data_IF_374088588139
#
_entry.id   IF_374088588139
#
_cell.length_a   1.000
_cell.length_b   1.000
_cell.length_c   1.000
_cell.angle_alpha   90.00
_cell.angle_beta   90.00
_cell.angle_gamma   90.00
#
_symmetry.space_group_name_H-M   'P 1'
#
loop_
_entity.id
_entity.type
_entity.pdbx_description
1 polymer ?
#
# COMPACT_ATOMS: atom_id res chain seq x y z
N UNK A 1 32.12 -74.60 -29.59
CA UNK A 1 32.07 -73.42 -29.67
C UNK A 1 31.02 -72.79 -29.50
N UNK A 2 30.85 -71.64 -28.12
CA UNK A 2 30.08 -70.95 -27.13
C UNK A 2 30.01 -69.58 -28.16
N UNK A 3 29.02 -69.04 -28.36
CA UNK A 3 28.34 -68.11 -28.47
C UNK A 3 28.78 -67.14 -27.80
N UNK A 4 28.82 -65.72 -28.38
CA UNK A 4 29.29 -64.90 -27.29
C UNK A 4 28.27 -64.17 -26.72
N UNK A 5 27.74 -63.86 -25.61
CA UNK A 5 26.50 -63.11 -25.46
C UNK A 5 27.02 -61.77 -25.67
N UNK A 6 25.31 -61.39 -26.09
CA UNK A 6 25.11 -59.46 -26.75
C UNK A 6 25.26 -58.95 -25.39
N UNK A 7 25.75 -57.50 -25.92
CA UNK A 7 25.78 -56.57 -24.57
C UNK A 7 24.26 -56.25 -24.01
N UNK A 8 24.72 -56.18 -23.06
CA UNK A 8 23.08 -55.90 -22.31
C UNK A 8 22.77 -54.56 -23.76
N UNK A 9 21.40 -53.69 -24.13
CA UNK A 9 20.63 -52.77 -24.06
C UNK A 9 21.30 -51.56 -23.86
N UNK A 10 22.26 -50.68 -24.53
CA UNK A 10 22.38 -49.61 -23.97
C UNK A 10 20.95 -48.79 -23.15
N UNK A 11 21.11 -47.83 -22.21
CA UNK A 11 20.34 -47.22 -21.42
C UNK A 11 19.66 -46.33 -22.32
N UNK A 12 18.24 -46.98 -22.14
CA UNK A 12 16.90 -45.84 -22.55
C UNK A 12 17.61 -44.39 -22.16
N UNK A 13 16.96 -43.54 -22.74
CA UNK A 13 17.13 -41.99 -22.10
C UNK A 13 16.26 -42.18 -20.73
N UNK A 14 16.37 -41.81 -20.33
CA UNK A 14 15.54 -41.63 -18.71
C UNK A 14 14.24 -40.67 -19.16
N UNK A 15 13.16 -40.89 -19.26
CA UNK A 15 11.91 -40.00 -19.77
C UNK A 15 12.39 -38.29 -19.11
N UNK A 16 12.15 -37.66 -19.85
CA UNK A 16 12.51 -35.97 -19.61
C UNK A 16 11.60 -35.30 -18.52
N UNK A 17 11.83 -35.39 -17.03
CA UNK A 17 11.35 -35.34 -15.84
C UNK A 17 10.64 -33.91 -16.26
N UNK A 18 9.65 -33.98 -15.37
CA UNK A 18 8.85 -32.29 -15.73
C UNK A 18 9.58 -31.44 -15.04
N UNK A 19 10.03 -30.48 -15.53
CA UNK A 19 10.77 -28.98 -15.06
C UNK A 19 9.87 -28.50 -13.59
N UNK A 20 11.14 -27.96 -13.20
CA UNK A 20 10.59 -27.42 -11.67
C UNK A 20 9.71 -26.41 -11.44
N UNK A 21 9.68 -25.49 -12.53
CA UNK A 21 8.12 -24.52 -13.16
C UNK A 21 7.02 -25.58 -13.61
N UNK A 22 7.46 -26.47 -13.80
CA UNK A 22 6.16 -27.63 -14.48
C UNK A 22 5.47 -28.34 -13.32
N UNK A 23 6.12 -28.72 -12.20
CA UNK A 23 6.01 -28.90 -10.94
C UNK A 23 5.47 -27.86 -10.03
N UNK A 24 6.06 -27.19 -10.47
CA UNK A 24 5.03 -25.52 -9.46
C UNK A 24 3.84 -25.31 -10.56
N UNK A 25 3.80 -25.11 -11.46
CA UNK A 25 2.15 -24.83 -11.83
C UNK A 25 1.14 -26.03 -12.16
N UNK A 26 1.91 -26.88 -11.82
CA UNK A 26 1.00 -28.53 -12.07
C UNK A 26 0.74 -28.21 -10.19
N UNK A 27 1.14 -27.87 -9.15
CA UNK A 27 0.72 -27.78 -8.00
C UNK A 27 -0.46 -26.57 -7.94
N UNK A 28 0.02 -25.01 -8.37
CA UNK A 28 -0.72 -24.18 -8.49
C UNK A 28 -2.41 -24.19 -9.48
N UNK A 29 -2.38 -25.22 -10.40
CA UNK A 29 -3.50 -25.84 -11.02
C UNK A 29 -4.42 -26.53 -10.04
N UNK A 30 -4.00 -27.39 -9.06
CA UNK A 30 -4.17 -29.22 -8.46
C UNK A 30 -4.35 -28.63 -6.99
N UNK A 31 -4.27 -27.00 -6.68
CA UNK A 31 -4.34 -26.91 -5.00
C UNK A 31 -5.48 -25.98 -5.00
N UNK A 32 -5.98 -26.19 -3.73
CA UNK A 32 -7.32 -25.41 -2.77
C UNK A 32 -7.63 -24.48 -3.41
N UNK A 33 -8.14 -24.20 -4.54
CA UNK A 33 -9.19 -23.01 -5.49
C UNK A 33 -10.04 -22.27 -3.98
N UNK A 34 -10.44 -23.54 -3.20
CA UNK A 34 -11.51 -22.64 -2.84
C UNK A 34 -11.21 -22.04 -1.48
N UNK A 35 -9.80 -22.42 -0.96
CA UNK A 35 -9.29 -21.70 0.23
C UNK A 35 -8.79 -20.04 -0.26
N UNK A 36 -8.34 -20.32 -1.89
CA UNK A 36 -7.95 -18.96 -2.36
C UNK A 36 -9.08 -18.35 -2.92
N UNK A 37 -10.37 -18.46 -3.44
CA UNK A 37 -11.74 -17.91 -3.03
C UNK A 37 -11.73 -17.44 -1.69
N UNK A 38 -11.79 -17.74 -0.77
CA UNK A 38 -12.44 -17.41 -0.27
C UNK A 38 -11.01 -16.32 0.80
N UNK A 39 -9.86 -16.57 0.41
CA UNK A 39 -8.66 -15.39 0.70
C UNK A 39 -9.08 -14.15 -0.60
N UNK A 40 -9.76 -14.10 -1.49
CA UNK A 40 -9.91 -13.02 -2.37
C UNK A 40 -11.53 -12.74 -2.36
N UNK A 41 -12.34 -12.89 -1.23
CA UNK A 41 -13.30 -12.59 -1.05
C UNK A 41 -13.54 -11.39 -0.32
N UNK A 42 -11.80 -10.92 0.47
CA UNK A 42 -11.57 -9.68 1.54
C UNK A 42 -11.32 -8.35 0.27
N UNK A 43 -10.26 -8.61 -0.37
CA UNK A 43 -10.06 -7.24 -1.33
C UNK A 43 -11.88 -7.09 -2.39
N UNK A 44 -12.07 -8.03 -3.01
CA UNK A 44 -13.23 -8.16 -3.67
C UNK A 44 -14.44 -7.61 -2.97
N UNK A 45 -14.47 -7.98 -1.88
CA UNK A 45 -15.78 -7.96 -0.52
C UNK A 45 -15.70 -6.18 -0.52
N UNK A 46 -14.42 -5.80 -0.16
CA UNK A 46 -14.21 -4.36 0.19
C UNK A 46 -14.13 -3.38 -0.71
N UNK A 47 -13.75 -3.63 -2.49
CA UNK A 47 -14.53 -2.52 -3.51
C UNK A 47 -15.90 -2.75 -3.94
N UNK A 48 -16.51 -3.52 -3.85
CA UNK A 48 -18.03 -3.84 -3.74
C UNK A 48 -18.86 -2.92 -2.72
N UNK A 49 -18.02 -3.46 -1.25
CA UNK A 49 -18.94 -2.10 -0.21
C UNK A 49 -18.66 -0.78 -0.39
N UNK A 50 -17.29 -0.72 -0.66
CA UNK A 50 -17.20 0.97 -1.02
C UNK A 50 -18.14 1.59 -1.99
N UNK A 51 -17.96 0.95 -3.21
CA UNK A 51 -18.56 1.16 -4.36
C UNK A 51 -19.92 1.27 -4.37
N UNK A 52 -20.64 0.22 -3.58
CA UNK A 52 -21.96 0.62 -3.08
C UNK A 52 -22.38 1.50 -1.94
N UNK A 53 -21.38 1.97 -0.77
CA UNK A 53 -21.26 2.94 0.06
C UNK A 53 -21.29 4.28 -0.69
N UNK A 54 -20.56 4.58 -2.26
CA UNK A 54 -20.62 5.92 -2.98
C UNK A 54 -21.52 6.11 -3.69
N UNK A 55 -22.68 4.89 -3.90
CA UNK A 55 -23.57 4.88 -4.67
C UNK A 55 -24.81 5.04 -4.16
N UNK A 56 -24.90 5.00 -2.92
CA UNK A 56 -25.83 5.37 -2.10
C UNK A 56 -26.73 7.22 -2.34
N UNK A 57 -25.98 7.93 -2.20
CA UNK A 57 -25.75 9.76 -2.23
C UNK A 57 -26.59 9.90 -3.29
N UNK A 58 -27.70 11.01 -2.82
CA UNK A 58 -27.87 11.44 -4.52
C UNK A 58 -26.96 12.79 -4.95
N UNK A 59 -25.89 12.95 -4.52
CA UNK A 59 -25.05 13.94 -5.07
C UNK A 59 -25.82 15.27 -5.72
N UNK A 60 -27.26 15.67 -5.11
CA UNK A 60 -27.79 16.78 -5.39
C UNK A 60 -28.49 16.73 -6.18
N UNK A 61 -29.09 15.16 -6.84
CA UNK A 61 -29.75 15.06 -7.96
C UNK A 61 -31.27 15.03 -7.88
N UNK A 62 -31.90 16.09 -6.59
CA UNK A 62 -33.53 16.50 -6.49
C UNK A 62 -34.35 15.30 -6.40
N UNK A 63 -35.55 14.98 -6.56
CA UNK A 63 -36.35 13.66 -6.02
C UNK A 63 -36.45 13.00 -7.50
N UNK A 64 -36.30 13.25 -8.84
CA UNK A 64 -36.29 12.73 -10.24
C UNK A 64 -34.57 12.62 -10.35
N UNK A 65 -34.05 11.62 -10.02
CA UNK A 65 -32.21 11.53 -10.45
C UNK A 65 -31.86 11.35 -11.38
N UNK A 66 -31.32 12.43 -12.11
CA UNK A 66 -30.81 12.24 -13.47
C UNK A 66 -29.91 10.82 -14.26
N UNK A 67 -29.20 10.80 -12.75
CA UNK A 67 -28.22 9.36 -12.93
C UNK A 67 -28.45 8.43 -12.09
N UNK A 68 -28.92 7.14 -12.37
CA UNK A 68 -29.65 6.06 -11.74
C UNK A 68 -28.48 6.11 -10.84
N UNK A 69 -29.06 4.52 -9.40
CA UNK A 69 -28.07 4.40 -8.62
C UNK A 69 -27.09 3.32 -9.47
N UNK A 70 -27.85 2.49 -10.26
CA UNK A 70 -27.21 1.51 -11.36
C UNK A 70 -25.65 2.34 -12.15
N UNK A 71 -25.71 3.60 -12.49
CA UNK A 71 -25.04 4.46 -13.22
C UNK A 71 -23.94 5.01 -12.20
N UNK A 72 -24.34 5.70 -10.61
CA UNK A 72 -23.48 5.75 -9.67
C UNK A 72 -22.50 4.81 -9.07
N UNK A 73 -23.31 3.36 -9.45
CA UNK A 73 -22.34 2.17 -8.85
C UNK A 73 -21.19 2.35 -9.59
N UNK A 74 -21.19 2.57 -11.19
CA UNK A 74 -20.58 2.04 -12.02
C UNK A 74 -19.66 3.23 -12.31
N UNK A 75 -19.64 4.70 -12.33
CA UNK A 75 -18.99 5.67 -11.58
C UNK A 75 -17.83 5.57 -10.29
N UNK A 76 -18.54 4.72 -9.57
CA UNK A 76 -18.12 4.84 -7.95
C UNK A 76 -16.73 3.40 -8.68
N UNK A 77 -17.53 2.42 -8.94
CA UNK A 77 -16.38 1.27 -9.13
C UNK A 77 -15.48 2.05 -10.25
N UNK A 78 -15.40 2.38 -11.06
CA UNK A 78 -14.71 3.05 -12.19
C UNK A 78 -13.46 4.15 -10.96
N UNK A 79 -13.87 4.88 -10.82
CA UNK A 79 -13.09 5.85 -9.82
C UNK A 79 -12.66 4.80 -8.90
N UNK A 80 -13.01 3.81 -8.04
CA UNK A 80 -12.39 2.95 -7.30
C UNK A 80 -10.67 2.10 -7.85
N UNK A 81 -11.26 1.87 -9.32
CA UNK A 81 -10.49 1.07 -9.95
C UNK A 81 -9.64 1.79 -10.52
N UNK A 82 -9.34 3.44 -10.37
CA UNK A 82 -8.47 4.05 -10.97
C UNK A 82 -6.87 3.75 -10.01
N UNK A 83 -7.58 3.11 -8.68
CA UNK A 83 -6.81 2.90 -7.47
C UNK A 83 -5.48 1.77 -7.73
N UNK A 84 -6.05 1.21 -9.15
CA UNK A 84 -5.04 -0.06 -10.05
C UNK A 84 -4.09 -0.15 -10.90
N UNK A 85 -4.46 1.75 -11.32
CA UNK A 85 -3.67 2.22 -12.49
C UNK A 85 -4.71 2.39 -14.01
N UNK A 86 -6.13 1.92 -13.73
CA UNK A 86 -6.65 2.40 -14.63
C UNK A 86 -7.30 3.70 -14.86
N UNK A 87 -6.89 4.40 -16.09
CA UNK A 87 -7.61 5.46 -15.97
C UNK A 87 -9.58 5.28 -16.55
N UNK A 88 -9.68 6.57 -16.66
CA UNK A 88 -11.18 7.24 -16.83
C UNK A 88 -11.44 8.00 -17.46
N UNK A 89 -11.91 7.61 -18.34
CA UNK A 89 -12.82 8.86 -19.20
C UNK A 89 -14.68 8.84 -19.13
N UNK A 90 -14.75 10.02 -18.72
CA UNK A 90 -16.67 10.28 -19.33
C UNK A 90 -16.75 11.41 -20.30
N UNK A 91 -17.13 10.57 -20.98
CA UNK A 91 -17.53 11.06 -22.63
C UNK A 91 -19.24 11.70 -22.52
N UNK A 92 -19.49 13.06 -21.70
CA UNK A 92 -21.11 13.21 -21.67
C UNK A 92 -21.89 14.02 -22.87
N UNK A 93 -22.39 13.34 -23.80
CA UNK A 93 -23.16 13.83 -25.01
C UNK A 93 -24.33 14.71 -24.37
N UNK A 94 -24.08 15.86 -24.59
CA UNK A 94 -25.53 16.35 -24.23
C UNK A 94 -26.43 16.48 -25.11
N UNK A 95 -27.62 15.46 -24.89
CA UNK A 95 -28.99 15.32 -25.64
C UNK A 95 -29.76 16.69 -25.61
N UNK A 96 -29.37 17.24 -26.15
CA UNK A 96 -30.07 18.58 -26.57
C UNK A 96 -31.37 18.68 -26.04
N UNK A 97 -31.53 19.25 -24.59
CA UNK A 97 -32.72 20.03 -23.85
C UNK A 97 -33.74 20.57 -24.02
N UNK A 98 -34.90 19.80 -24.89
CA UNK A 98 -35.89 20.70 -25.01
C UNK A 98 -36.55 21.74 -24.22
N UNK A 99 -36.18 22.00 -23.28
CA UNK A 99 -36.93 22.89 -21.96
C UNK A 99 -36.65 24.63 -22.25
N UNK A 100 -37.34 25.22 -22.38
CA UNK A 100 -37.76 26.53 -22.87
C UNK A 100 -37.61 27.62 -21.79
N UNK A 101 -36.47 28.78 -21.42
CA UNK A 101 -37.45 29.92 -20.71
C UNK A 101 -36.60 31.06 -22.17
N UNK A 102 -37.91 31.85 -21.78
CA UNK A 102 -38.22 32.66 -23.12
C UNK A 102 -37.50 33.60 -22.65
N UNK A 103 -36.21 34.27 -23.22
CA UNK A 103 -35.98 35.73 -22.66
C UNK A 103 -35.47 36.55 -24.59
N UNK A 104 -36.22 37.12 -25.08
CA UNK A 104 -36.46 37.78 -25.91
C UNK A 104 -35.42 38.86 -26.31
N UNK A 105 -33.83 38.83 -26.67
CA UNK A 105 -32.71 39.53 -27.32
C UNK A 105 -33.38 40.06 -29.09
N UNK A 106 -33.70 41.59 -29.29
CA UNK A 106 -34.25 41.50 -29.99
C UNK A 106 -32.95 42.66 -30.96
N UNK A 107 -32.10 41.48 -31.59
CA UNK A 107 -31.29 42.23 -32.61
C UNK A 107 -29.98 41.51 -33.37
N UNK A 108 -30.02 41.14 -34.42
CA UNK A 108 -29.05 41.35 -35.17
C UNK A 108 -28.81 39.55 -35.96
N UNK A 109 -29.52 39.15 -36.77
CA UNK A 109 -29.20 38.54 -38.00
C UNK A 109 -27.49 38.77 -38.93
N UNK A 110 -27.02 37.41 -39.38
CA UNK A 110 -26.88 36.34 -39.92
C UNK A 110 -25.55 36.29 -40.10
N UNK A 111 -25.39 34.30 -39.99
CA UNK A 111 -23.92 33.59 -40.46
C UNK A 111 -22.19 33.65 -39.87
N UNK A 112 -22.11 32.45 -39.50
CA UNK A 112 -22.81 30.94 -39.82
C UNK A 112 -22.22 29.71 -39.34
N UNK A 113 -23.38 28.85 -38.64
CA UNK A 113 -23.34 27.65 -38.44
C UNK A 113 -22.00 26.84 -38.43
N UNK A 114 -21.60 26.43 -37.12
CA UNK A 114 -21.93 25.36 -36.09
C UNK A 114 -21.80 25.17 -34.82
N UNK A 115 -22.61 24.00 -33.71
CA UNK A 115 -22.66 23.17 -33.80
C UNK A 115 -23.60 22.30 -33.30
N UNK A 116 -24.17 21.19 -33.82
CA UNK A 116 -25.47 20.37 -33.26
C UNK A 116 -25.16 19.48 -32.64
N UNK A 117 -25.17 20.00 -30.76
CA UNK A 117 -25.17 19.13 -30.10
C UNK A 117 -23.78 18.38 -29.72
N UNK A 118 -23.23 19.77 -28.71
CA UNK A 118 -21.78 19.07 -28.64
C UNK A 118 -21.58 18.09 -27.07
N UNK A 119 -20.91 17.41 -27.80
CA UNK A 119 -20.56 16.11 -27.10
C UNK A 119 -18.77 16.95 -26.04
N UNK A 120 -19.37 16.84 -24.98
CA UNK A 120 -18.81 17.35 -24.10
C UNK A 120 -17.40 15.80 -23.23
N UNK A 121 -16.64 15.80 -23.36
CA UNK A 121 -15.62 15.29 -22.72
C UNK A 121 -14.63 15.43 -21.43
N UNK A 122 -14.57 14.81 -20.89
CA UNK A 122 -13.94 14.75 -19.05
C UNK A 122 -13.13 13.39 -18.78
N UNK A 123 -11.84 13.70 -19.16
CA UNK A 123 -11.04 12.67 -18.11
C UNK A 123 -10.71 13.05 -16.72
N UNK A 124 -10.36 12.24 -15.93
CA UNK A 124 -9.49 12.45 -14.66
C UNK A 124 -9.08 11.07 -14.23
N UNK A 125 -8.01 11.62 -14.16
CA UNK A 125 -6.57 10.87 -13.89
C UNK A 125 -6.24 11.18 -12.35
N UNK A 126 -6.21 10.19 -11.42
CA UNK A 126 -6.17 10.40 -10.04
C UNK A 126 -5.73 8.69 -9.59
N UNK A 127 -4.78 8.28 -8.60
CA UNK A 127 -4.73 7.21 -7.79
C UNK A 127 -5.14 7.80 -6.35
N UNK A 128 -6.54 6.92 -6.25
CA UNK A 128 -6.90 7.05 -4.65
C UNK A 128 -6.25 5.95 -4.01
N UNK A 129 -5.13 6.79 -3.33
CA UNK A 129 -4.32 5.90 -2.45
C UNK A 129 -4.94 5.31 -0.97
N UNK A 130 -5.89 5.37 -0.66
CA UNK A 130 -6.79 5.27 0.16
C UNK A 130 -7.12 3.68 0.19
N UNK A 131 -7.75 3.78 -1.61
CA UNK A 131 -7.80 2.41 -1.76
C UNK A 131 -7.34 0.88 -1.92
N UNK A 132 -6.02 1.43 -2.42
CA UNK A 132 -4.78 0.76 -2.65
C UNK A 132 -4.20 0.52 -0.91
N UNK A 133 -4.43 1.05 -0.29
CA UNK A 133 -4.15 0.84 0.96
C UNK A 133 -5.03 -0.33 1.35
N UNK A 134 -6.17 0.03 1.59
CA UNK A 134 -7.75 -0.76 2.13
C UNK A 134 -7.71 -1.94 1.39
N UNK A 135 -6.98 -2.48 0.58
CA UNK A 135 -6.83 -3.72 -0.58
C UNK A 135 -6.16 -4.42 0.05
N UNK A 136 -4.25 -3.81 0.19
CA UNK A 136 -3.40 -4.21 0.81
C UNK A 136 -3.85 -4.67 2.23
N UNK A 137 -4.09 -3.90 2.91
CA UNK A 137 -5.02 -4.40 3.77
C UNK A 137 -5.65 -5.43 3.84
N UNK A 138 -7.02 -5.65 3.14
CA UNK A 138 -7.83 -6.77 2.90
C UNK A 138 -7.05 -8.04 2.29
N UNK A 139 -6.36 -8.02 1.65
CA UNK A 139 -4.85 -9.00 0.82
C UNK A 139 -4.44 -9.76 2.22
N UNK A 140 -3.80 -8.85 2.81
CA UNK A 140 -3.14 -9.12 4.27
C UNK A 140 -4.06 -9.91 5.18
N UNK A 141 -5.24 -9.82 5.14
CA UNK A 141 -6.45 -10.98 6.11
C UNK A 141 -6.52 -11.96 5.18
N UNK A 142 -6.87 -11.35 4.60
CA UNK A 142 -6.87 -13.29 3.49
C UNK A 142 -5.70 -14.17 3.30
N UNK A 143 -4.99 -13.53 3.07
CA UNK A 143 -3.37 -14.35 2.91
C UNK A 143 -3.03 -14.84 4.32
N UNK A 144 -2.80 -14.30 5.37
CA UNK A 144 -3.36 -14.40 6.73
C UNK A 144 -4.15 -15.51 7.14
N UNK A 145 -5.06 -15.98 7.30
CA UNK A 145 -6.70 -16.89 6.84
C UNK A 145 -5.51 -18.08 5.69
N UNK A 146 -5.25 -18.15 5.00
CA UNK A 146 -4.95 -19.17 4.20
C UNK A 146 -3.44 -19.47 4.60
N UNK A 147 -2.39 -18.84 5.13
CA UNK A 147 -1.49 -19.21 6.09
C UNK A 147 -1.58 -20.06 7.30
N UNK A 148 -2.73 -19.57 7.85
CA UNK A 148 -2.65 -20.48 9.05
C UNK A 148 -3.42 -21.96 9.01
N UNK A 149 -3.41 -22.05 7.41
CA UNK A 149 -4.31 -23.51 6.77
C UNK A 149 -2.99 -24.15 6.50
N UNK A 150 -1.81 -23.22 6.40
CA UNK A 150 -0.38 -23.98 5.57
C UNK A 150 -0.57 -23.74 4.31
N UNK A 151 -0.84 -22.29 3.91
CA UNK A 151 -0.90 -22.34 2.37
C UNK A 151 0.80 -21.59 2.22
N UNK A 152 1.11 -21.76 0.62
CA UNK A 152 2.50 -21.47 0.49
C UNK A 152 2.13 -20.63 -0.76
N UNK A 153 3.62 -20.06 -1.97
CA UNK A 153 3.76 -19.51 -2.59
C UNK A 153 2.61 -19.93 -3.72
N UNK A 154 2.12 -20.93 -3.99
CA UNK A 154 1.47 -21.65 -5.08
C UNK A 154 -0.21 -21.28 -4.62
N UNK A 155 -0.38 -21.11 -3.36
CA UNK A 155 -1.52 -19.95 -3.14
C UNK A 155 -1.83 -18.83 -3.21
N UNK A 156 -0.56 -17.84 -2.95
CA UNK A 156 -0.57 -17.08 -3.59
C UNK A 156 -0.79 -16.54 -5.06
N UNK A 157 -0.31 -17.13 -5.57
CA UNK A 157 -0.74 -17.15 -7.16
C UNK A 157 -2.23 -17.56 -7.70
N UNK A 158 -2.62 -18.30 -7.01
CA UNK A 158 -3.89 -18.29 -6.87
C UNK A 158 -4.92 -16.91 -6.60
N UNK A 159 -4.63 -16.61 -5.19
CA UNK A 159 -5.39 -15.91 -4.37
C UNK A 159 -4.89 -14.39 -5.27
N UNK A 160 -4.30 -14.40 -6.38
CA UNK A 160 -4.02 -13.06 -6.93
C UNK A 160 -4.30 -13.23 -8.27
N UNK A 161 -4.50 -14.22 -8.68
CA UNK A 161 -5.16 -14.55 -10.04
C UNK A 161 -7.17 -14.77 -10.05
N UNK A 162 -7.11 -14.95 -8.71
CA UNK A 162 -9.03 -14.58 -8.79
C UNK A 162 -8.66 -13.43 -7.94
N UNK A 163 -8.19 -12.37 -7.54
CA UNK A 163 -8.51 -11.12 -7.00
C UNK A 163 -8.10 -10.22 -8.33
N UNK A 164 -7.14 -10.32 -9.46
CA UNK A 164 -7.50 -9.82 -10.39
C UNK A 164 -8.45 -10.14 -11.67
N UNK A 165 -8.56 -10.99 -11.34
CA UNK A 165 -10.24 -11.58 -12.23
C UNK A 165 -11.38 -11.33 -11.75
N UNK A 166 -11.92 -10.87 -10.15
CA UNK A 166 -12.26 -10.13 -9.67
C UNK A 166 -12.29 -8.59 -10.22
N UNK A 167 -11.27 -8.09 -10.08
CA UNK A 167 -10.97 -6.53 -10.81
C UNK A 167 -11.46 -6.60 -12.51
N UNK A 168 -11.44 -7.64 -13.09
CA UNK A 168 -11.49 -7.70 -14.61
C UNK A 168 -13.24 -7.49 -14.66
N UNK A 169 -13.66 -8.62 -13.70
CA UNK A 169 -15.08 -8.58 -13.67
C UNK A 169 -15.80 -7.25 -13.19
N UNK A 170 -15.35 -6.74 -12.22
CA UNK A 170 -15.85 -5.59 -12.17
C UNK A 170 -15.23 -4.47 -12.65
N UNK A 171 -14.22 -4.25 -13.44
CA UNK A 171 -14.02 -2.97 -14.18
C UNK A 171 -15.27 -3.15 -16.02
N UNK A 172 -15.53 -4.81 -16.18
CA UNK A 172 -16.01 -4.54 -17.62
C UNK A 172 -17.54 -4.29 -16.68
N UNK A 173 -17.77 -4.48 -15.74
CA UNK A 173 -19.05 -4.41 -14.95
C UNK A 173 -19.15 -2.65 -15.39
N UNK A 174 -18.00 -1.33 -14.99
CA UNK A 174 -18.21 -0.50 -14.89
C UNK A 174 -18.08 0.23 -15.75
N UNK A 175 -18.15 -0.60 -16.92
CA UNK A 175 -18.39 -0.17 -18.48
C UNK A 175 -19.61 0.10 -19.05
N UNK A 176 -20.17 0.78 -18.50
CA UNK A 176 -21.85 1.35 -19.24
C UNK A 176 -21.55 2.08 -20.81
N UNK A 177 -22.09 1.41 -22.10
CA UNK A 177 -22.65 2.60 -22.67
C UNK A 177 -24.21 3.24 -21.97
N UNK A 178 -23.96 4.35 -21.14
CA UNK A 178 -25.38 4.84 -21.27
C UNK A 178 -25.66 5.23 -22.72
N UNK A 179 -27.18 5.52 -22.52
CA UNK A 179 -27.31 5.94 -24.13
C UNK A 179 -26.95 7.32 -24.97
N UNK A 180 -26.22 7.98 -23.73
CA UNK A 180 -25.29 9.17 -24.04
C UNK A 180 -23.92 9.62 -23.63
N UNK A 181 -23.85 7.85 -22.58
CA UNK A 181 -22.61 8.44 -22.15
C UNK A 181 -21.44 7.17 -22.12
N UNK A 182 -20.35 7.41 -22.78
CA UNK A 182 -19.14 6.21 -23.01
C UNK A 182 -18.00 6.50 -21.66
N UNK A 183 -18.04 5.37 -20.86
CA UNK A 183 -17.09 5.07 -19.73
C UNK A 183 -16.12 4.63 -20.60
N UNK A 184 -14.44 4.85 -20.63
CA UNK A 184 -13.39 4.06 -20.65
C UNK A 184 -12.84 3.78 -20.04
N UNK A 185 -13.35 3.11 -18.79
CA UNK A 185 -12.19 2.68 -18.12
C UNK A 185 -11.04 1.75 -18.84
N UNK A 186 -9.31 1.13 -18.12
CA UNK A 186 -8.92 0.20 -18.77
C UNK A 186 -8.88 -0.75 -18.00
N UNK A 187 -10.18 -1.56 -18.00
CA UNK A 187 -9.93 -2.93 -17.17
C UNK A 187 -8.64 -3.80 -17.20
N UNK A 188 -8.09 -3.86 -18.46
CA UNK A 188 -7.18 -4.83 -18.33
C UNK A 188 -5.49 -3.75 -17.71
N UNK A 189 -5.59 -3.13 -17.22
CA UNK A 189 -4.10 -2.15 -17.13
C UNK A 189 -4.73 -2.22 -15.07
N UNK A 190 -5.85 -2.12 -14.75
CA UNK A 190 -6.35 -1.94 -13.57
C UNK A 190 -5.94 -3.52 -12.96
N UNK A 191 -6.62 -4.49 -13.62
CA UNK A 191 -7.07 -6.14 -13.73
C UNK A 191 -4.68 -6.54 -13.62
N UNK A 192 -4.16 -5.81 -14.37
CA UNK A 192 -2.75 -6.12 -14.37
C UNK A 192 -1.74 -5.52 -12.90
N UNK A 193 -1.99 -4.37 -12.85
CA UNK A 193 -2.20 -3.50 -11.57
C UNK A 193 -2.56 -4.48 -10.05
N UNK A 194 -3.46 -4.58 -10.32
CA UNK A 194 -4.04 -5.51 -8.94
C UNK A 194 -4.08 -6.52 -9.08
N UNK A 195 -3.39 -7.41 -10.27
CA UNK A 195 -2.95 -8.63 -10.08
C UNK A 195 -1.36 -8.86 -9.41
N UNK A 196 -0.45 -7.60 -9.83
CA UNK A 196 0.95 -7.34 -9.32
C UNK A 196 0.72 -6.76 -8.20
N UNK A 197 0.00 -5.96 -7.62
CA UNK A 197 -0.36 -5.66 -6.20
C UNK A 197 -0.35 -6.94 -5.22
N UNK A 198 -1.38 -8.01 -6.01
CA UNK A 198 -2.05 -8.82 -4.86
C UNK A 198 -0.65 -9.92 -4.92
N UNK A 199 0.14 -10.70 -6.08
CA UNK A 199 1.21 -11.10 -5.95
C UNK A 199 1.99 -10.51 -5.15
N UNK A 200 2.66 -9.79 -4.82
CA UNK A 200 3.39 -9.29 -4.26
C UNK A 200 2.84 -8.90 -2.26
N UNK A 201 1.92 -8.68 -2.40
CA UNK A 201 1.15 -8.82 -1.18
C UNK A 201 1.31 -9.67 -0.55
N UNK A 202 0.63 -10.77 -1.00
CA UNK A 202 -0.08 -12.08 -0.86
C UNK A 202 1.35 -13.25 -0.38
N UNK A 203 2.37 -13.06 -1.24
CA UNK A 203 3.67 -13.49 -1.73
C UNK A 203 4.44 -13.13 -0.54
N UNK A 204 4.57 -12.13 -0.02
CA UNK A 204 5.14 -11.42 0.93
C UNK A 204 4.44 -11.56 2.63
N UNK A 205 3.19 -12.39 2.32
CA UNK A 205 2.49 -12.43 3.61
C UNK A 205 2.59 -13.85 3.72
N UNK A 206 2.63 -14.62 2.83
CA UNK A 206 2.61 -16.54 2.86
C UNK A 206 4.28 -17.45 2.49
N UNK A 207 5.11 -16.13 2.76
CA UNK A 207 6.67 -16.31 2.09
C UNK A 207 7.50 -15.40 3.74
N UNK A 208 6.58 -15.31 4.66
CA UNK A 208 7.46 -14.51 5.66
C UNK A 208 8.17 -15.57 6.29
N UNK A 209 8.57 -16.38 6.65
CA UNK A 209 9.03 -16.90 7.40
C UNK A 209 10.47 -17.72 6.71
N UNK A 210 10.25 -18.21 5.38
CA UNK A 210 11.61 -17.73 4.10
C UNK A 210 12.36 -16.78 4.42
N UNK A 211 11.57 -15.85 4.14
CA UNK A 211 12.39 -14.35 4.25
C UNK A 211 12.56 -14.17 5.28
N UNK A 212 12.49 -14.42 6.41
CA UNK A 212 12.93 -14.01 7.70
C UNK A 212 14.34 -15.29 7.89
N UNK A 213 14.18 -16.28 7.47
CA UNK A 213 15.23 -17.34 7.94
C UNK A 213 16.15 -16.81 7.05
N UNK A 214 16.13 -16.34 5.63
CA UNK A 214 17.23 -15.70 4.53
C UNK A 214 17.48 -14.60 5.15
N UNK A 215 16.82 -14.22 5.96
CA UNK A 215 17.56 -12.12 6.39
C UNK A 215 18.00 -12.48 7.20
N UNK A 216 17.93 -13.88 8.34
CA UNK A 216 18.33 -13.80 9.47
C UNK A 216 20.34 -14.57 9.07
N UNK A 217 20.69 -14.47 7.99
CA UNK A 217 21.87 -14.89 7.53
C UNK A 217 22.55 -13.44 6.53
N UNK A 218 21.75 -12.60 6.68
CA UNK A 218 22.21 -11.48 5.90
C UNK A 218 22.00 -9.96 6.68
N UNK A 219 22.78 -9.96 7.20
CA UNK A 219 22.19 -8.86 8.85
C UNK A 219 22.26 -7.31 8.23
N UNK A 220 23.52 -6.97 7.37
CA UNK A 220 23.25 -5.66 6.09
C UNK A 220 21.20 -5.76 5.41
N UNK A 221 21.11 -6.76 5.04
CA UNK A 221 19.65 -6.61 4.51
C UNK A 221 18.79 -6.90 5.54
N UNK A 222 18.82 -6.88 6.91
CA UNK A 222 18.17 -7.22 7.92
C UNK A 222 17.59 -5.79 8.21
N UNK A 223 19.06 -4.84 8.77
CA UNK A 223 18.70 -3.94 9.08
C UNK A 223 18.14 -2.63 8.06
N UNK A 224 18.39 -3.18 6.86
CA UNK A 224 17.66 -2.31 5.75
C UNK A 224 15.81 -2.18 5.61
N UNK A 225 15.49 -3.94 5.88
CA UNK A 225 14.05 -4.21 6.10
C UNK A 225 13.54 -3.59 7.44
N UNK A 226 14.33 -3.70 8.30
CA UNK A 226 13.81 -3.28 9.58
C UNK A 226 13.84 -1.34 9.48
N UNK A 227 14.64 -0.38 8.60
CA UNK A 227 14.41 0.69 8.75
C UNK A 227 13.56 0.76 7.73
N UNK A 228 13.58 0.36 6.87
CA UNK A 228 12.11 0.26 5.55
C UNK A 228 10.65 -0.05 6.61
N UNK A 229 10.61 -1.04 7.11
CA UNK A 229 9.63 -1.55 8.04
C UNK A 229 9.20 -0.03 9.00
N UNK A 230 10.45 0.36 10.16
CA UNK A 230 10.33 1.90 10.83
C UNK A 230 9.73 2.98 9.75
N UNK A 231 10.48 3.43 8.72
CA UNK A 231 9.68 4.25 7.60
C UNK A 231 8.60 4.61 7.13
N UNK A 232 7.82 3.60 6.96
CA UNK A 232 6.66 3.56 6.77
C UNK A 232 5.66 2.84 7.66
N UNK A 233 6.18 2.57 8.81
CA UNK A 233 5.41 2.94 10.25
C UNK A 233 5.18 4.65 10.24
N UNK A 234 5.95 5.41 10.19
CA UNK A 234 6.44 6.89 10.42
C UNK A 234 5.63 7.21 9.20
N UNK A 235 6.02 7.28 8.22
CA UNK A 235 4.67 7.79 7.12
C UNK A 235 3.38 7.33 7.53
N UNK A 236 2.72 6.14 7.44
CA UNK A 236 1.55 5.91 7.64
C UNK A 236 1.58 6.77 9.14
N UNK A 237 1.86 6.74 10.17
CA UNK A 237 1.47 7.62 11.31
C UNK A 237 1.55 9.62 11.02
N UNK A 238 2.22 10.19 9.78
CA UNK A 238 2.17 11.38 9.69
C UNK A 238 0.94 11.39 8.32
N UNK A 239 1.15 10.52 7.28
CA UNK A 239 -0.13 10.50 6.62
C UNK A 239 -1.38 10.59 7.39
N UNK A 240 -1.74 9.88 8.31
CA UNK A 240 -2.79 9.70 9.10
C UNK A 240 -2.90 11.20 9.98
N UNK A 241 -2.01 11.90 10.58
CA UNK A 241 -2.14 13.46 10.78
C UNK A 241 -2.48 14.24 10.06
N UNK A 242 -1.62 14.22 9.19
CA UNK A 242 -1.95 15.37 7.71
C UNK A 242 -3.80 15.17 7.29
N UNK A 243 -3.65 13.42 7.19
CA UNK A 243 -5.01 13.37 6.15
C UNK A 243 -5.96 13.70 7.76
N UNK A 244 -5.45 13.46 8.75
CA UNK A 244 -6.77 13.84 9.60
C UNK A 244 -7.39 15.21 9.77
N UNK A 245 -5.52 16.65 9.67
CA UNK A 245 -6.07 17.37 9.88
C UNK A 245 -6.83 18.45 8.54
N UNK A 246 -5.84 17.67 7.05
CA UNK A 246 -6.83 18.20 6.14
C UNK A 246 -8.68 17.47 5.73
N UNK A 247 -8.72 16.84 6.23
CA UNK A 247 -10.11 16.25 6.43
C UNK A 247 -10.92 17.41 7.17
N UNK A 248 -10.49 17.67 8.54
CA UNK A 248 -11.23 18.27 9.45
C UNK A 248 -11.23 19.64 8.78
N UNK A 249 -10.16 20.44 8.29
CA UNK A 249 -9.98 21.39 7.63
C UNK A 249 -10.94 21.54 6.10
N UNK A 250 -11.24 21.23 5.53
CA UNK A 250 -12.13 20.31 4.70
C UNK A 250 -13.54 20.26 4.73
N UNK A 251 -13.35 19.73 5.84
CA UNK A 251 -15.12 19.54 6.94
C UNK A 251 -15.49 21.10 7.46
N UNK A 252 -14.81 22.02 7.70
CA UNK A 252 -14.98 22.84 7.86
C UNK A 252 -15.11 24.29 7.25
N UNK A 253 -14.84 23.92 5.77
CA UNK A 253 -15.27 24.87 4.79
C UNK A 253 -16.85 25.37 4.15
N UNK A 254 -17.71 26.50 4.49
CA UNK A 254 -18.70 27.05 4.27
C UNK A 254 -19.42 26.05 3.29
N UNK A 255 -20.17 25.34 3.14
CA UNK A 255 -20.61 25.19 1.91
C UNK A 255 -20.93 23.15 1.33
N UNK A 256 -19.93 23.01 2.47
CA UNK A 256 -19.20 21.45 1.93
C UNK A 256 -20.46 20.61 2.41
N UNK A 257 -21.13 19.70 1.60
CA UNK A 257 -21.93 18.69 2.20
C UNK A 257 -21.27 17.36 2.68
N UNK A 258 -22.10 16.86 3.35
CA UNK A 258 -21.92 15.14 3.57
C UNK A 258 -21.57 14.25 2.37
N UNK A 259 -21.77 14.59 1.58
CA UNK A 259 -21.65 13.54 0.17
C UNK A 259 -20.21 13.99 -0.48
N UNK A 260 -20.01 15.52 -0.34
CA UNK A 260 -18.54 16.02 -0.73
C UNK A 260 -16.98 14.98 0.01
N UNK A 261 -17.85 15.19 2.04
CA UNK A 261 -17.02 14.32 2.70
C UNK A 261 -17.22 12.83 2.78
N UNK A 262 -18.08 12.38 1.95
CA UNK A 262 -17.55 10.70 1.36
C UNK A 262 -16.59 10.32 0.46
N UNK A 263 -16.57 11.61 -0.77
CA UNK A 263 -16.15 11.28 -1.75
C UNK A 263 -14.45 11.79 -1.39
N UNK A 264 -14.58 12.77 -0.43
CA UNK A 264 -13.23 12.95 -0.23
C UNK A 264 -12.27 11.90 1.17
N UNK A 265 -13.24 10.48 1.05
CA UNK A 265 -12.55 9.17 2.01
C UNK A 265 -11.50 8.73 1.07
N UNK A 266 -12.10 8.47 -0.18
CA UNK A 266 -11.16 7.71 -0.77
C UNK A 266 -9.44 8.55 -1.34
N UNK A 267 -9.88 9.56 -1.02
CA UNK A 267 -7.98 10.89 -1.27
C UNK A 267 -7.52 11.18 0.20
N UNK A 268 -8.04 10.07 1.10
CA UNK A 268 -7.24 11.03 2.21
C UNK A 268 -5.83 10.80 2.47
N UNK A 269 -4.79 10.35 2.00
CA UNK A 269 -3.50 10.06 1.52
C UNK A 269 -2.96 10.96 0.50
N UNK A 270 -3.62 11.35 -0.31
CA UNK A 270 -3.77 12.80 -1.19
C UNK A 270 -3.28 13.91 -0.64
N UNK A 271 -4.66 14.40 -0.01
CA UNK A 271 -4.80 15.18 0.78
C UNK A 271 -3.89 15.71 1.93
N UNK A 272 -3.44 14.39 2.80
CA UNK A 272 -2.47 14.49 3.40
C UNK A 272 -0.80 14.79 3.35
N UNK A 273 -0.71 14.29 1.71
CA UNK A 273 0.67 14.74 1.13
C UNK A 273 0.31 16.25 0.79
N UNK A 274 -0.54 17.11 0.06
CA UNK A 274 -0.90 18.18 -0.02
C UNK A 274 -0.31 19.28 1.38
N UNK A 275 -1.63 18.29 2.53
CA UNK A 275 -1.09 19.39 3.52
C UNK A 275 0.31 19.02 4.58
N UNK A 276 0.75 18.09 4.42
CA UNK A 276 2.15 18.19 4.44
C UNK A 276 3.29 18.37 3.45
N UNK A 277 3.23 19.14 2.68
CA UNK A 277 3.81 19.30 1.78
C UNK A 277 3.77 21.01 1.72
N UNK A 278 2.49 21.71 2.30
CA UNK A 278 2.12 22.99 2.82
C UNK A 278 2.73 23.04 4.00
N UNK A 279 2.46 22.10 4.72
CA UNK A 279 3.13 22.18 6.30
C UNK A 279 4.46 21.93 6.56
N UNK A 280 5.39 21.77 5.66
CA UNK A 280 6.93 21.74 5.48
C UNK A 280 7.14 23.01 4.78
N UNK A 281 6.24 23.66 3.92
CA UNK A 281 6.70 24.99 3.59
C UNK A 281 7.35 25.07 1.95
N UNK A 282 6.72 23.64 0.93
CA UNK A 282 6.40 23.18 -0.23
C UNK A 282 4.98 24.14 -0.68
N UNK A 283 4.85 23.92 -1.62
CA UNK A 283 3.63 24.51 -2.68
C UNK A 283 3.07 23.11 -3.14
N UNK A 284 1.65 23.66 -3.87
CA UNK A 284 1.01 22.53 -4.28
C UNK A 284 0.72 23.41 -6.16
N UNK A 285 1.28 23.17 -7.01
CA UNK A 285 1.42 23.29 -8.17
C UNK A 285 0.01 22.90 -8.76
N UNK A 286 -0.21 24.14 -9.37
CA UNK A 286 -1.26 24.42 -10.17
C UNK A 286 -1.26 24.17 -11.46
N UNK A 287 -1.69 23.91 -12.90
CA UNK A 287 -1.48 24.60 -14.36
C UNK A 287 -3.02 24.60 -14.96
N UNK A 288 -3.88 25.14 -15.24
CA UNK A 288 -4.81 25.56 -15.54
C UNK A 288 -4.56 26.14 -17.61
N UNK A 289 -4.40 24.90 -18.54
CA UNK A 289 -4.38 25.22 -19.61
C UNK A 289 -5.44 24.83 -20.53
N UNK A 290 -6.04 26.28 -20.57
CA UNK A 290 -7.56 26.26 -21.56
C UNK A 290 -8.12 27.13 -22.57
N UNK A 291 -9.40 26.77 -23.17
CA UNK A 291 -9.74 28.49 -24.02
C UNK A 291 -11.45 28.22 -23.84
N UNK A 292 -11.07 29.00 -22.28
CA UNK A 292 -12.89 28.74 -22.27
C UNK A 292 -13.76 30.43 -21.94
N UNK A 293 -14.43 30.80 -22.33
CA UNK A 293 -15.32 31.66 -22.15
C UNK A 293 -15.44 32.83 -21.40
N UNK A 294 -15.37 31.69 -19.54
CA UNK A 294 -14.96 32.17 -18.37
C UNK A 294 -13.67 32.99 -18.41
N UNK A 295 -12.70 31.53 -18.60
CA UNK A 295 -11.31 32.14 -18.52
C UNK A 295 -10.50 32.19 -19.96
N UNK A 296 -10.80 33.55 -20.30
CA UNK A 296 -9.79 33.91 -21.54
C UNK A 296 -8.40 33.25 -21.82
N UNK A 297 -8.47 33.06 -23.48
CA UNK A 297 -7.56 31.72 -23.84
C UNK A 297 -5.91 32.07 -23.16
N UNK A 298 -5.46 31.17 -22.43
CA UNK A 298 -4.33 31.45 -21.50
C UNK A 298 -4.32 30.47 -20.50
N UNK A 299 -2.91 30.07 -20.33
CA UNK A 299 -2.32 29.26 -19.17
C UNK A 299 -2.47 30.02 -18.15
N UNK A 300 -2.49 29.63 -16.69
CA UNK A 300 -2.46 29.80 -15.94
C UNK A 300 -1.87 28.93 -15.10
N UNK A 301 -0.60 29.01 -14.61
CA UNK A 301 0.38 28.44 -13.97
C UNK A 301 0.30 29.21 -12.56
N UNK A 302 -0.07 28.56 -11.29
CA UNK A 302 0.59 29.26 -9.54
C UNK A 302 0.50 27.91 -8.63
N UNK A 303 0.94 28.07 -7.40
CA UNK A 303 1.56 27.29 -6.56
C UNK A 303 1.17 27.41 -5.06
N UNK A 304 -0.29 27.35 -4.42
CA UNK A 304 -0.55 27.11 -3.39
C UNK A 304 0.13 26.40 -2.37
N UNK A 305 0.67 27.85 -1.41
CA UNK A 305 1.99 27.91 -0.85
C UNK A 305 1.80 28.64 0.42
N UNK A 306 2.26 28.45 1.65
CA UNK A 306 1.83 28.58 3.25
C UNK A 306 1.63 30.18 2.86
N UNK A 307 1.75 31.45 2.24
CA UNK A 307 1.78 32.75 2.00
C UNK A 307 0.19 32.60 1.91
N UNK A 308 -0.21 32.32 0.22
CA UNK A 308 -1.68 32.07 -0.34
C UNK A 308 -2.43 31.00 0.92
N UNK A 309 -2.29 30.53 1.57
CA UNK A 309 -2.64 29.63 2.94
C UNK A 309 -3.52 30.96 3.88
N UNK A 310 -2.30 31.54 4.32
CA UNK A 310 -2.05 32.81 5.16
C UNK A 310 -3.36 33.76 4.86
N UNK A 311 -3.21 34.20 3.41
CA UNK A 311 -3.92 35.13 2.73
C UNK A 311 -5.73 34.65 2.51
N UNK A 312 -5.61 33.55 1.90
CA UNK A 312 -6.98 33.20 1.67
C UNK A 312 -7.93 32.45 3.24
N UNK A 313 -7.24 32.32 4.14
CA UNK A 313 -7.87 31.00 5.24
C UNK A 313 -7.15 32.49 6.25
N UNK A 314 -6.36 32.31 7.14
CA UNK A 314 -6.04 33.72 8.12
C UNK A 314 -4.28 33.13 8.58
N UNK A 315 -3.55 33.60 9.62
CA UNK A 315 -2.38 33.52 9.67
C UNK A 315 -2.48 32.29 10.91
N UNK A 316 -4.00 31.71 11.43
CA UNK A 316 -3.52 30.71 12.23
C UNK A 316 -3.19 29.52 11.31
N UNK A 317 -4.37 29.45 10.33
CA UNK A 317 -3.71 28.34 9.35
C UNK A 317 -2.21 28.01 9.09
N UNK A 318 -1.44 29.54 9.01
CA UNK A 318 -0.23 29.29 8.97
C UNK A 318 0.47 28.98 9.95
N UNK A 319 0.53 29.28 11.20
CA UNK A 319 0.63 28.39 12.55
C UNK A 319 0.31 27.23 12.63
N UNK A 320 -1.31 26.78 12.25
CA UNK A 320 -1.46 24.69 12.31
C UNK A 320 -0.82 24.14 11.06
N UNK A 321 -0.47 24.80 10.13
CA UNK A 321 0.23 24.46 8.84
C UNK A 321 2.04 24.26 9.32
N UNK A 322 2.34 24.94 10.34
CA UNK A 322 4.07 24.84 10.25
C UNK A 322 4.16 23.76 11.54
N UNK A 323 3.00 23.62 12.72
CA UNK A 323 2.78 22.70 13.86
C UNK A 323 2.69 21.84 13.29
N UNK A 324 2.06 21.76 12.32
CA UNK A 324 1.72 20.05 12.18
C UNK A 324 3.04 19.87 11.10
N UNK A 325 3.31 20.24 10.58
CA UNK A 325 5.20 20.17 9.49
C UNK A 325 5.47 19.67 10.83
N UNK A 326 5.98 20.27 12.00
CA UNK A 326 7.13 20.24 12.87
C UNK A 326 6.74 19.16 13.84
N UNK A 327 5.15 18.64 14.06
CA UNK A 327 4.94 17.38 14.54
C UNK A 327 4.81 16.24 13.59
N UNK A 328 5.19 15.69 12.41
CA UNK A 328 5.06 15.05 11.43
C UNK A 328 6.57 14.95 11.21
N UNK A 329 7.56 16.01 11.85
CA UNK A 329 8.79 15.82 11.66
C UNK A 329 9.43 15.14 12.60
N UNK A 330 8.88 15.25 13.81
CA UNK A 330 9.01 14.73 15.22
C UNK A 330 8.95 13.79 15.66
N UNK A 331 7.66 12.98 14.70
CA UNK A 331 7.01 11.28 14.45
C UNK A 331 7.76 10.80 13.99
N UNK A 332 8.81 11.09 12.41
CA UNK A 332 9.54 10.69 12.09
C UNK A 332 11.02 10.31 12.92
N UNK A 333 11.27 11.57 13.46
CA UNK A 333 12.65 11.41 14.07
C UNK A 333 12.60 10.45 15.58
N UNK A 334 11.49 10.44 16.19
CA UNK A 334 11.38 9.63 17.73
C UNK A 334 11.26 8.03 17.38
N UNK A 335 10.75 8.34 16.09
CA UNK A 335 10.13 6.54 15.69
C UNK A 335 11.73 6.18 15.03
N UNK A 336 12.53 6.95 14.17
CA UNK A 336 13.58 6.19 13.86
C UNK A 336 14.49 6.23 15.08
N UNK A 337 14.65 7.13 16.30
CA UNK A 337 15.50 7.08 17.09
C UNK A 337 15.09 6.13 18.01
N UNK A 338 13.98 5.38 18.24
CA UNK A 338 13.51 4.66 19.02
C UNK A 338 13.04 3.02 18.74
N UNK A 339 13.59 2.90 17.50
CA UNK A 339 13.60 1.48 16.86
C UNK A 339 14.29 1.34 15.68
N UNK A 340 15.62 2.24 15.41
CA UNK A 340 16.98 1.51 15.22
C UNK A 340 17.94 1.63 16.26
N UNK A 341 19.12 0.11 15.80
CA UNK A 341 19.62 -0.05 16.79
C UNK A 341 20.76 0.73 17.11
N UNK A 342 21.40 1.31 15.47
CA UNK A 342 22.39 2.36 15.14
C UNK A 342 22.16 3.48 14.51
N UNK A 343 23.07 4.83 14.91
CA UNK A 343 22.91 5.90 13.66
C UNK A 343 22.78 5.65 12.51
N UNK A 344 23.54 4.85 11.93
CA UNK A 344 23.58 4.36 10.71
C UNK A 344 22.28 3.83 10.15
N UNK A 345 21.26 2.84 10.88
CA UNK A 345 20.22 2.77 10.67
C UNK A 345 18.99 3.56 10.70
N UNK A 346 19.45 4.49 11.70
CA UNK A 346 18.33 5.68 11.98
C UNK A 346 18.25 6.82 10.32
N UNK A 347 19.73 6.91 9.94
CA UNK A 347 19.76 7.65 8.56
C UNK A 347 19.03 7.28 7.65
N UNK A 348 19.53 5.61 7.58
CA UNK A 348 18.29 5.13 6.76
C UNK A 348 16.98 5.07 6.83
N UNK A 349 16.57 5.00 7.73
CA UNK A 349 14.79 5.61 8.52
C UNK A 349 14.78 6.39 7.46
N UNK A 350 15.51 7.61 7.58
CA UNK A 350 15.18 8.76 7.55
C UNK A 350 15.11 8.86 5.88
N UNK A 351 16.54 8.39 4.93
CA UNK A 351 16.21 8.49 4.09
C UNK A 351 15.21 7.08 2.75
N UNK A 352 14.74 6.40 3.70
CA UNK A 352 13.72 5.81 2.96
C UNK A 352 12.40 6.27 3.35
N UNK A 353 12.28 6.72 4.35
CA UNK A 353 11.06 7.51 4.69
C UNK A 353 11.29 8.91 3.49
N UNK A 354 11.84 9.28 3.26
CA UNK A 354 12.19 10.53 1.98
C UNK A 354 11.68 9.81 0.89
N UNK A 355 12.77 9.03 0.63
CA UNK A 355 11.93 8.67 -0.90
C UNK A 355 10.66 8.04 -1.30
N UNK A 356 9.96 7.25 0.12
CA UNK A 356 8.34 6.95 -0.18
C UNK A 356 7.90 7.79 -0.10
N UNK A 357 7.83 9.22 0.73
CA UNK A 357 7.66 10.39 0.74
C UNK A 357 7.22 10.83 -0.93
N UNK A 358 8.64 10.83 -1.40
CA UNK A 358 8.55 11.15 -3.08
C UNK A 358 8.13 10.62 -3.76
N UNK A 359 8.07 9.57 -3.57
CA UNK A 359 7.20 8.78 -4.51
C UNK A 359 6.02 8.53 -4.27
N UNK A 360 5.21 9.04 -3.19
CA UNK A 360 4.14 8.74 -2.84
C UNK A 360 3.66 10.56 -3.58
N UNK A 361 4.95 11.60 -3.35
CA UNK A 361 3.99 12.90 -3.88
C UNK A 361 3.83 12.92 -5.13
N UNK A 362 4.96 12.47 -5.98
CA UNK A 362 4.57 12.44 -7.65
C UNK A 362 3.57 11.08 -8.11
N UNK A 363 2.82 10.33 -7.23
CA UNK A 363 1.37 9.98 -7.23
C UNK A 363 0.43 10.32 -7.10
N UNK A 364 0.91 11.27 -6.16
CA UNK A 364 -0.58 12.28 -5.66
C UNK A 364 -1.28 13.06 -6.23
N UNK A 365 -0.63 13.27 -6.98
CA UNK A 365 -1.23 14.64 -8.44
C UNK A 365 -2.40 13.77 -8.76
N UNK A 366 -3.56 15.44 -9.25
CA UNK A 366 -5.01 15.01 -9.71
C UNK A 366 -4.89 15.69 -11.06
N UNK A 367 -4.92 14.74 -11.98
CA UNK A 367 -5.09 15.49 -13.68
C UNK A 367 -6.62 15.18 -14.04
N UNK A 368 -7.63 16.45 -14.57
CA UNK A 368 -8.53 16.55 -15.39
C UNK A 368 -8.24 17.26 -16.83
N UNK A 369 -8.98 16.37 -17.86
CA UNK A 369 -8.49 16.84 -19.18
C UNK A 369 -10.03 16.91 -19.66
N UNK A 370 -10.43 18.45 -20.00
CA UNK A 370 -12.01 18.38 -20.61
C UNK A 370 -11.91 19.02 -21.89
N UNK A 371 -13.13 18.79 -22.79
CA UNK A 371 -13.57 19.71 -23.78
C UNK A 371 -15.07 19.46 -24.05
N UNK A 372 -15.36 20.41 -25.26
CA UNK A 372 -17.07 20.47 -25.34
C UNK A 372 -17.19 21.48 -24.01
N UNK A 373 -18.99 21.25 -23.47
CA UNK A 373 -19.19 21.75 -22.38
C UNK A 373 -19.74 20.90 -21.45
N UNK A 374 -18.94 20.95 -20.32
CA UNK A 374 -19.20 19.86 -19.12
C UNK A 374 -19.37 20.60 -18.07
N UNK A 375 -20.49 20.76 -17.43
CA UNK A 375 -21.08 21.36 -16.11
C UNK A 375 -20.91 23.13 -16.27
N UNK A 376 -20.14 23.63 -15.75
CA UNK A 376 -19.61 25.14 -15.78
C UNK A 376 -18.84 25.30 -16.58
N UNK A 377 -18.02 24.36 -17.08
CA UNK A 377 -16.88 24.59 -18.14
C UNK A 377 -17.43 24.24 -19.48
N UNK A 378 -17.28 25.24 -20.59
CA UNK A 378 -17.64 25.68 -21.73
C UNK A 378 -15.82 25.77 -22.49
N UNK A 379 -15.41 24.69 -23.17
CA UNK A 379 -14.12 24.89 -23.98
C UNK A 379 -13.22 23.63 -23.94
N UNK A 380 -12.27 23.74 -23.94
CA UNK A 380 -11.16 22.86 -23.90
C UNK A 380 -9.60 23.56 -23.02
N UNK A 381 -9.31 22.14 -22.29
CA UNK A 381 -7.98 22.15 -21.43
C UNK A 381 -7.90 20.92 -20.49
N UNK A 382 -6.91 21.61 -19.88
CA UNK A 382 -6.22 20.50 -18.84
C UNK A 382 -5.97 21.36 -17.69
N UNK A 383 -6.43 20.78 -16.24
CA UNK A 383 -6.42 20.99 -14.75
C UNK A 383 -5.33 20.08 -14.17
N UNK A 384 -4.39 20.36 -13.73
CA UNK A 384 -3.43 19.71 -12.63
C UNK A 384 -3.43 20.02 -11.56
N UNK A 385 -3.45 19.63 -10.08
CA UNK A 385 -3.21 19.53 -8.89
C UNK A 385 -2.08 19.02 -8.05
N UNK A 386 -0.92 19.07 -8.17
CA UNK A 386 0.05 17.99 -7.17
C UNK A 386 1.25 18.99 -6.60
N UNK A 387 1.47 18.11 -5.10
CA UNK A 387 1.95 18.67 -4.94
C UNK A 387 3.90 19.01 -4.97
N UNK A 388 4.26 20.02 -5.13
CA UNK A 388 6.22 19.99 -5.85
C UNK A 388 6.75 18.65 -5.22
N UNK A 389 7.38 18.14 -6.19
CA UNK A 389 8.18 17.08 -5.88
C UNK A 389 9.58 17.93 -5.28
N UNK A 390 10.08 19.09 -6.33
CA UNK A 390 11.33 19.73 -6.23
C UNK A 390 11.21 20.14 -4.34
N UNK A 391 9.88 20.84 -4.01
CA UNK A 391 9.85 21.18 -2.71
C UNK A 391 10.20 20.04 -1.65
N UNK A 392 8.57 19.50 -2.02
CA UNK A 392 9.42 18.14 -1.31
C UNK A 392 10.65 17.40 -1.02
N UNK A 393 11.13 17.21 -1.64
CA UNK A 393 12.78 17.00 -1.96
C UNK A 393 13.82 18.12 -0.59
N UNK A 394 13.58 19.17 -0.81
CA UNK A 394 14.16 20.25 -0.48
C UNK A 394 14.00 20.39 1.30
N UNK A 395 12.66 20.22 1.10
CA UNK A 395 11.44 20.86 2.86
C UNK A 395 12.26 19.48 3.55
N UNK A 396 11.53 18.50 2.66
CA UNK A 396 11.64 16.89 3.41
C UNK A 396 13.26 16.78 3.83
N UNK A 397 14.62 16.87 2.92
CA UNK A 397 15.46 16.89 3.44
C UNK A 397 15.86 17.50 4.53
N UNK A 398 15.38 18.94 4.85
CA UNK A 398 15.51 19.75 5.69
C UNK A 398 14.99 19.20 7.13
N UNK A 399 13.78 18.77 7.29
CA UNK A 399 12.15 18.57 7.71
C UNK A 399 12.75 16.97 8.53
N UNK A 400 13.04 16.17 7.74
CA UNK A 400 13.64 14.89 8.34
C UNK A 400 15.19 14.94 8.35
N UNK A 401 16.15 15.48 8.17
CA UNK A 401 17.51 15.58 8.37
C UNK A 401 17.49 16.12 10.08
N UNK A 402 16.81 17.62 10.08
CA UNK A 402 16.67 18.13 11.37
C UNK A 402 16.33 17.11 12.41
N UNK A 403 15.19 16.43 12.02
CA UNK A 403 14.43 15.25 13.07
C UNK A 403 15.57 13.99 13.20
N UNK A 404 15.78 13.45 12.42
CA UNK A 404 16.83 12.38 12.53
C UNK A 404 17.88 13.37 13.27
N UNK A 405 18.63 14.12 12.84
CA UNK A 405 19.42 14.63 13.56
C UNK A 405 19.29 14.57 15.50
N UNK A 406 18.60 15.22 15.40
CA UNK A 406 17.95 16.02 16.90
C UNK A 406 17.40 15.06 17.80
N UNK A 407 16.19 14.41 17.42
CA UNK A 407 15.39 13.31 18.00
C UNK A 407 15.94 12.47 18.68
N UNK A 408 17.45 11.69 19.03
CA UNK A 408 18.10 10.98 19.91
C UNK A 408 18.68 11.74 21.09
N UNK A 409 18.70 13.11 21.50
CA UNK A 409 18.54 13.94 22.25
C UNK A 409 17.20 14.62 22.42
N UNK A 410 16.27 14.81 21.88
CA UNK A 410 14.97 15.07 22.90
C UNK A 410 14.55 13.20 23.31
N UNK A 411 14.73 12.45 22.78
CA UNK A 411 14.25 10.89 23.62
C UNK A 411 15.20 11.12 24.99
N UNK A 412 16.50 11.28 24.76
CA UNK A 412 17.67 11.16 26.14
C UNK A 412 17.05 12.21 27.21
N UNK A 413 16.70 13.44 26.62
CA UNK A 413 16.23 14.47 27.51
C UNK A 413 14.81 14.26 28.29
N UNK A 414 13.87 13.10 27.28
CA UNK A 414 12.20 13.06 27.97
C UNK A 414 12.96 11.54 28.86
N UNK A 415 13.64 11.49 29.22
CA UNK A 415 13.68 10.31 30.49
C UNK A 415 14.08 8.84 29.93
N UNK A 416 13.76 8.14 28.88
CA UNK A 416 14.36 6.74 27.95
C UNK A 416 15.73 6.73 28.29
N UNK A 417 16.48 6.57 29.41
CA UNK A 417 17.63 6.21 30.11
C UNK A 417 18.23 4.86 29.21
N UNK A 418 18.56 5.13 27.67
CA UNK A 418 19.23 3.82 27.05
C UNK A 418 21.24 4.31 27.57
N UNK A 419 21.57 3.76 28.55
CA UNK A 419 22.48 3.92 29.33
C UNK A 419 24.21 4.29 28.39
N UNK A 420 24.50 5.40 29.34
CA UNK A 420 25.99 5.81 29.17
C UNK A 420 26.71 4.15 29.42
N UNK A 421 27.64 3.87 29.03
CA UNK A 421 28.43 2.71 29.75
C UNK A 421 28.75 3.40 30.21
N UNK A 422 29.09 2.59 31.79
CA UNK A 422 29.50 3.24 33.00
C UNK A 422 31.18 3.02 33.08
N UNK A 423 31.26 4.83 33.17
CA UNK A 423 32.80 5.05 33.32
C UNK A 423 33.60 3.78 34.44
N UNK A 424 34.94 3.23 33.87
CA UNK A 424 35.18 2.02 34.80
C UNK A 424 35.75 2.92 36.06
N UNK A 425 34.59 2.10 37.13
CA UNK A 425 35.02 2.57 38.49
C UNK A 425 36.63 2.23 38.71
N UNK A 426 37.42 3.06 39.14
CA UNK A 426 38.63 2.76 39.98
C UNK A 426 38.62 1.56 41.04
N UNK A 427 37.39 1.69 41.96
CA UNK A 427 36.97 0.23 42.79
C UNK A 427 36.05 -0.83 42.11
N UNK A 428 36.18 -1.57 42.02
CA UNK A 428 35.95 -3.17 41.65
C UNK A 428 34.45 -2.95 41.89
N UNK A 429 33.63 -4.17 41.66
CA UNK A 429 32.18 -4.57 41.56
C UNK A 429 32.91 -5.22 43.53
N UNK A 430 32.12 -4.90 44.03
CA UNK A 430 32.11 -5.74 45.58
C UNK A 430 30.81 -6.60 45.50
N UNK A 431 30.81 -7.80 45.69
CA UNK A 431 29.59 -8.92 45.14
C UNK A 431 28.51 -8.96 46.61
N UNK A 432 27.25 -8.31 46.33
CA UNK A 432 26.41 -8.27 47.17
C UNK A 432 25.96 -9.71 46.83
N UNK A 433 25.26 -10.41 48.44
CA UNK A 433 25.05 -11.70 48.72
C UNK A 433 24.24 -12.43 47.94
N UNK A 434 23.24 -11.39 47.10
CA UNK A 434 21.69 -12.35 46.26
C UNK A 434 21.64 -11.23 44.68
N UNK A 435 21.78 -11.68 43.64
CA UNK A 435 22.18 -11.17 42.83
C UNK A 435 22.54 -12.49 41.65
N UNK A 436 21.25 -12.43 41.07
CA UNK A 436 21.14 -13.88 39.70
C UNK A 436 21.97 -12.77 38.83
N UNK A 437 23.30 -13.28 38.05
CA UNK A 437 23.22 -13.10 36.75
C UNK A 437 23.01 -13.54 35.83
N UNK A 438 22.30 -13.36 34.64
CA UNK A 438 22.12 -13.26 33.46
C UNK A 438 23.05 -13.91 32.76
N UNK A 439 23.19 -14.99 31.80
CA UNK A 439 24.70 -15.24 30.81
C UNK A 439 25.71 -16.28 31.20
N UNK A 440 26.12 -16.84 31.78
CA UNK A 440 26.90 -17.53 31.87
C UNK A 440 26.66 -19.00 31.49
N UNK A 441 27.02 -19.49 30.12
CA UNK A 441 26.51 -21.12 29.27
C UNK A 441 27.22 -22.18 30.21
N UNK A 442 26.86 -22.71 31.52
CA UNK A 442 27.88 -23.87 32.10
C UNK A 442 27.24 -24.77 31.41
N UNK A 443 28.48 -25.76 31.09
CA UNK A 443 28.06 -26.89 30.43
C UNK A 443 27.64 -28.06 31.39
N UNK A 444 26.88 -29.01 31.04
CA UNK A 444 25.98 -29.84 31.41
C UNK A 444 26.89 -30.23 32.31
N UNK A 445 26.46 -31.03 33.65
CA UNK A 445 27.22 -31.59 34.63
C UNK A 445 27.51 -32.72 34.14
N UNK A 446 28.85 -33.74 34.25
CA UNK A 446 29.20 -34.86 34.15
C UNK A 446 28.03 -35.73 35.27
N UNK A 447 27.50 -37.14 34.52
CA UNK A 447 26.62 -37.62 35.89
C UNK A 447 27.65 -38.17 36.88
N UNK A 448 27.61 -37.49 38.07
CA UNK A 448 28.52 -37.93 39.78
C UNK A 448 27.44 -39.33 40.10
N UNK A 449 28.70 -39.79 41.06
CA UNK A 449 28.51 -41.26 41.18
C UNK A 449 27.28 -40.94 42.13
N UNK A 450 26.39 -41.97 42.27
CA UNK A 450 25.37 -41.87 42.71
C UNK A 450 25.77 -42.57 44.43
N UNK A 451 26.22 -41.61 45.60
CA UNK A 451 26.05 -42.22 46.96
C UNK A 451 24.70 -42.38 47.46
N UNK A 452 24.46 -44.10 47.73
CA UNK A 452 23.39 -43.92 48.38
C UNK A 452 23.21 -43.83 49.77
N UNK A 453 22.56 -43.51 50.83
CA UNK A 453 22.02 -43.03 52.08
C UNK A 453 22.84 -44.72 52.86
N UNK A 454 23.38 -44.39 54.11
CA UNK A 454 23.64 -45.77 54.71
C UNK A 454 22.44 -46.02 55.47
N UNK A 455 22.19 -47.53 55.05
CA UNK A 455 20.75 -48.34 55.92
C UNK A 455 20.25 -49.03 55.03
N UNK A 456 20.32 -49.60 53.59
CA UNK A 456 19.83 -50.58 52.81
C UNK A 456 20.54 -51.19 52.39
N UNK A 457 20.02 -52.76 52.35
CA UNK A 457 20.81 -53.84 51.78
C UNK A 457 20.42 -54.28 50.99
N UNK A 458 21.49 -54.81 49.81
CA UNK A 458 20.81 -55.14 48.10
C UNK A 458 19.98 -56.19 48.07
N UNK A 459 19.10 -55.74 47.19
CA UNK A 459 18.33 -57.54 46.54
C UNK A 459 19.14 -57.72 45.23
N UNK A 460 18.75 -58.71 44.97
CA UNK A 460 19.46 -59.30 43.98
C UNK A 460 19.00 -58.83 42.65
N UNK A 461 19.89 -58.78 41.55
CA UNK A 461 20.27 -58.60 40.08
C UNK A 461 19.47 -58.83 39.08
N UNK A 462 18.74 -57.91 38.46
CA UNK A 462 18.03 -58.63 37.27
C UNK A 462 18.70 -58.23 36.03
N UNK A 463 18.39 -59.36 34.57
CA UNK A 463 19.27 -58.46 33.69
C UNK A 463 18.70 -57.70 32.41
N UNK A 464 19.63 -57.03 31.80
CA UNK A 464 19.41 -55.68 31.42
C UNK A 464 19.13 -56.04 29.80
N UNK A 465 18.15 -56.10 29.18
CA UNK A 465 17.58 -55.96 27.90
C UNK A 465 18.29 -55.15 26.59
N UNK A 466 19.55 -55.69 25.74
CA UNK A 466 19.66 -55.74 24.48
C UNK A 466 19.96 -54.52 23.97
N UNK A 467 20.95 -54.24 23.63
CA UNK A 467 21.03 -53.36 22.28
C UNK A 467 20.99 -54.55 21.33
N UNK A 468 20.43 -54.16 20.10
CA UNK A 468 20.30 -54.67 18.96
C UNK A 468 21.75 -54.36 18.07
N UNK A 469 22.15 -55.32 16.88
CA UNK A 469 23.16 -54.86 15.97
C UNK A 469 22.76 -54.72 14.85
N UNK A 470 22.68 -54.37 14.08
CA UNK A 470 23.04 -54.05 12.68
C UNK A 470 23.53 -55.65 11.89
N UNK A 471 23.23 -56.49 10.89
CA UNK A 471 23.63 -56.97 10.15
C UNK A 471 23.23 -56.35 8.73
N UNK A 472 24.03 -56.02 7.26
CA UNK A 472 24.10 -55.76 5.92
C UNK A 472 23.19 -57.30 5.53
N UNK A 473 23.38 -56.58 4.04
CA UNK A 473 22.29 -57.67 2.86
C UNK A 473 23.41 -59.01 2.65
N UNK A 474 22.98 -59.69 2.12
CA UNK A 474 23.06 -61.10 1.41
C UNK A 474 22.06 -61.54 0.47
N UNK A 475 22.28 -61.55 -0.77
CA UNK A 475 22.09 -62.90 -1.88
C UNK A 475 20.72 -63.60 -1.82
N UNK A 476 19.95 -63.79 -2.85
CA UNK A 476 18.85 -64.29 -3.09
C UNK A 476 19.24 -65.34 -3.91
N UNK A 477 18.28 -66.98 -3.47
CA UNK A 477 18.37 -68.33 -4.07
C UNK A 477 17.88 -68.93 -3.03
N UNK A 478 16.68 -70.44 -3.31
CA UNK A 478 15.78 -70.14 -4.15
C UNK A 478 14.93 -71.61 -4.05
N UNK A 479 13.92 -71.17 -5.00
CA UNK A 479 12.55 -72.44 -5.50
C UNK A 479 11.77 -72.23 -6.37
#
# INVERSE_FOLDING_TARGET
MTRPAAPPPGYAPAPAGPSPLGVFFGRVARGDWAGSVKGALWPTGLIVGLAVALAIPSYGQGDDPAVGWSDRLRIALAMLLQAFGGGFDVTAVSSGGRGGYGGASDYGDTYGDFDPGGQGQMSLSLIPLTVTVLWIGALIIGARAVRRQGGGLDAAVRISAVAAAAVLVLGLYAQPEIEDLSIHSSPVLATLGALALSLVTTGAVLQRDVAAAWLAQRPGTLSLVRACGTAVRALGAVLLLCGLVGYITFAAQDGVSGEAMLVALPLLPNIALMVLSVGWGGSVEYDVQGRADLIGSGTDHGAFGLGELSDALNDWALVGALATGLVSALIVGVLAARRSADRREQVTVGGVFLVAYLVLTGMSGLSMEYTGSVAEFTGAGNLEFAPSVADALLFGLLWVGGAVLLAPYLVRMTGSGGGTPAAPSPYGPQPGPYGTVPGQYTPPPTPGAYTPPPGTAPGPYGPQPGQGHYPGPDGPRAH
#
